data_IF_942295132156
#
_entry.id   IF_942295132156
#
_cell.length_a   1.000
_cell.length_b   1.000
_cell.length_c   1.000
_cell.angle_alpha   90.00
_cell.angle_beta   90.00
_cell.angle_gamma   90.00
#
_symmetry.space_group_name_H-M   'P 1'
#
loop_
_entity.id
_entity.type
_entity.pdbx_description
1 polymer ?
#
# COMPACT_ATOMS: atom_id res chain seq x y z
N UNK A 1 0.86 -11.87 2.54
CA UNK A 1 0.51 -11.41 1.27
C UNK A 1 0.62 -9.89 1.84
N UNK A 2 1.48 -9.23 1.42
CA UNK A 2 1.53 -7.16 1.85
C UNK A 2 1.00 -7.02 0.74
N UNK A 3 -0.42 -6.23 1.41
CA UNK A 3 -1.56 -5.52 0.95
C UNK A 3 -0.84 -3.76 0.60
N UNK A 4 -1.37 -2.81 0.14
CA UNK A 4 -0.77 -1.81 -0.32
C UNK A 4 -2.28 -0.74 -0.26
N UNK A 5 -2.10 0.36 1.10
CA UNK A 5 -3.79 1.04 1.16
C UNK A 5 -3.09 2.42 -0.34
N UNK A 6 -4.07 2.54 -0.95
CA UNK A 6 -4.46 4.35 -1.03
C UNK A 6 -4.12 5.37 -0.26
N UNK A 7 -3.78 6.39 0.25
CA UNK A 7 -4.18 7.29 1.12
C UNK A 7 -5.11 7.75 0.72
N UNK A 8 -5.68 7.90 -0.14
CA UNK A 8 -6.67 9.29 -0.39
C UNK A 8 -8.20 8.06 -0.24
N UNK A 9 -8.49 7.44 -0.99
CA UNK A 9 -9.34 6.36 -0.94
C UNK A 9 -9.64 5.04 -0.14
N UNK A 10 -8.21 4.70 0.22
CA UNK A 10 -8.12 3.82 1.47
C UNK A 10 -8.31 2.00 0.15
N UNK A 11 -8.45 2.26 -0.77
CA UNK A 11 -8.28 0.99 -1.89
C UNK A 11 -7.30 0.47 -1.56
N UNK A 12 -7.26 -0.81 -1.18
CA UNK A 12 -6.48 -1.68 -1.17
C UNK A 12 -5.87 -2.45 -2.30
N UNK A 13 -4.59 -3.05 -3.10
CA UNK A 13 -4.17 -3.67 -3.31
C UNK A 13 -2.65 -4.38 -3.28
N UNK A 14 -3.01 -5.61 -3.85
CA UNK A 14 -1.79 -6.93 -3.85
C UNK A 14 -0.73 -5.95 -4.68
N UNK A 15 0.53 -5.38 -4.15
CA UNK A 15 1.88 -4.97 -4.55
C UNK A 15 2.75 -6.14 -3.77
N UNK A 16 2.38 -7.14 -3.55
CA UNK A 16 3.40 -8.23 -2.61
C UNK A 16 4.53 -8.40 -3.55
N UNK A 17 4.59 -8.64 -5.02
CA UNK A 17 5.30 -8.90 -5.77
C UNK A 17 6.58 -7.49 -6.17
N UNK A 18 6.08 -6.47 -5.66
CA UNK A 18 7.33 -5.81 -5.29
C UNK A 18 7.73 -5.36 -4.19
N UNK A 19 8.70 -6.49 -3.09
CA UNK A 19 9.59 -6.31 -2.05
C UNK A 19 9.00 -5.23 -1.38
N UNK A 20 8.28 -5.28 -0.35
CA UNK A 20 7.72 -4.63 1.20
C UNK A 20 7.71 -2.89 0.82
N UNK A 21 8.44 -2.55 -0.54
CA UNK A 21 8.43 -0.75 -0.50
C UNK A 21 7.27 -0.15 -0.47
N UNK A 22 7.40 1.34 -0.35
CA UNK A 22 6.07 2.07 -0.08
C UNK A 22 6.78 2.87 -1.99
N UNK A 23 5.64 2.68 -3.25
CA UNK A 23 5.71 3.22 -4.39
C UNK A 23 4.35 4.01 -4.63
N UNK A 24 5.18 5.06 -5.76
CA UNK A 24 3.90 5.75 -6.69
C UNK A 24 3.48 5.15 -7.43
N UNK A 25 1.68 4.68 -7.67
CA UNK A 25 1.43 4.12 -8.48
C UNK A 25 -0.06 5.07 -8.76
N UNK A 26 -0.89 4.84 -10.06
CA UNK A 26 -1.78 5.56 -10.41
C UNK A 26 -3.25 4.22 -10.10
N UNK A 27 -4.08 5.38 -9.08
CA UNK A 27 -5.04 4.13 -8.73
C UNK A 27 -6.23 4.22 -9.49
N UNK A 28 -6.79 2.68 -9.58
CA UNK A 28 -7.75 2.60 -10.51
C UNK A 28 -9.00 2.98 -9.84
N UNK A 29 -9.28 3.75 -8.61
CA UNK A 29 -10.25 4.51 -7.68
C UNK A 29 -9.97 5.91 -8.17
N UNK A 30 -8.80 6.76 -7.74
CA UNK A 30 -8.88 8.21 -8.06
C UNK A 30 -8.50 8.36 -9.39
N UNK A 31 -8.21 7.07 -10.02
CA UNK A 31 -7.40 7.90 -11.38
C UNK A 31 -6.21 8.59 -11.34
N UNK A 32 -5.61 8.54 -10.02
CA UNK A 32 -4.27 9.35 -9.63
C UNK A 32 -3.65 8.70 -9.15
N UNK A 33 -2.41 9.53 -9.37
CA UNK A 33 -0.91 8.88 -8.25
C UNK A 33 -0.81 9.03 -7.24
N UNK A 34 -1.13 8.08 -6.13
CA UNK A 34 -1.13 7.40 -5.23
C UNK A 34 0.12 7.38 -4.57
N UNK A 35 0.41 7.26 -3.33
CA UNK A 35 1.51 6.45 -2.87
C UNK A 35 0.84 5.35 -1.83
N UNK A 36 1.38 3.71 -2.22
CA UNK A 36 1.25 2.84 -2.12
C UNK A 36 2.54 2.34 -0.72
N UNK A 37 1.61 2.28 0.33
CA UNK A 37 2.27 2.34 1.63
C UNK A 37 2.23 0.77 1.76
N UNK A 38 2.81 -0.12 2.02
CA UNK A 38 2.53 -1.67 2.84
C UNK A 38 2.29 -1.78 4.09
N UNK A 39 0.79 -2.08 3.64
CA UNK A 39 0.38 -2.94 5.11
C UNK A 39 0.97 -3.93 5.53
N UNK A 40 2.40 -3.20 6.84
CA UNK A 40 2.65 -4.42 7.26
C UNK A 40 1.43 -4.90 8.21
N UNK A 41 1.14 -6.02 8.10
CA UNK A 41 0.84 -7.42 9.02
C UNK A 41 1.65 -8.18 9.72
N UNK A 42 2.19 -6.97 10.79
CA UNK A 42 3.16 -7.66 11.86
C UNK A 42 3.45 -6.90 13.03
N UNK A 43 2.84 -7.69 13.90
CA UNK A 43 2.83 -6.90 15.05
C UNK A 43 4.25 -7.07 15.46
N UNK A 44 4.48 -5.13 15.65
CA UNK A 44 5.87 -4.67 16.27
C UNK A 44 5.80 -3.54 17.21
N UNK A 45 5.61 -4.33 18.40
CA UNK A 45 5.55 -3.95 19.94
C UNK A 45 6.49 -2.49 19.97
N UNK A 46 5.81 -1.57 20.22
CA UNK A 46 6.38 -0.34 20.83
C UNK A 46 7.08 -0.27 21.82
N UNK A 47 8.38 -0.19 21.68
CA UNK A 47 9.28 -0.77 22.59
C UNK A 47 9.34 0.95 23.67
#
# INVERSE_FOLDING_TARGET
>A
MTYYSCEECGQMIDLSAFEGQPRRQNCPVCEETTLWTPEFEGEGVSF
#
